data_IF_218446207201
#
_entry.id   IF_218446207201
#
_cell.length_a   1.000
_cell.length_b   1.000
_cell.length_c   1.000
_cell.angle_alpha   90.00
_cell.angle_beta   90.00
_cell.angle_gamma   90.00
#
_symmetry.space_group_name_H-M   'P 1'
#
loop_
_entity.id
_entity.type
_entity.pdbx_description
1 polymer ?
#
# COMPACT_ATOMS: atom_id res chain seq x y z
N UNK A 1 2.32 15.02 -5.93
CA UNK A 1 1.98 13.18 -6.25
C UNK A 1 0.33 12.99 -5.92
N UNK A 2 0.23 12.09 -6.85
CA UNK A 2 -1.00 11.76 -6.76
C UNK A 2 -1.24 9.92 -5.47
N UNK A 3 -2.67 10.35 -4.98
CA UNK A 3 -2.90 9.18 -3.93
C UNK A 3 -3.64 7.97 -4.62
N UNK A 4 -2.82 7.01 -4.89
CA UNK A 4 -3.22 5.39 -5.06
C UNK A 4 -3.46 4.65 -4.14
N UNK A 5 -5.20 3.85 -4.20
CA UNK A 5 -5.17 3.03 -3.45
C UNK A 5 -4.85 1.79 -3.71
N UNK A 6 -4.77 0.96 -3.07
CA UNK A 6 -4.03 -0.63 -3.39
C UNK A 6 -5.27 -1.36 -2.10
N UNK A 7 -6.31 -2.20 -2.98
CA UNK A 7 -7.24 -3.14 -2.44
C UNK A 7 -6.47 -4.36 -2.71
N UNK A 8 -6.50 -5.01 -1.13
CA UNK A 8 -5.99 -7.02 -1.41
C UNK A 8 -6.96 -7.29 -0.46
N UNK A 9 -7.50 -8.92 -0.45
CA UNK A 9 -8.01 -9.85 0.17
C UNK A 9 -7.04 -10.55 1.00
N UNK A 10 -7.15 -10.46 2.48
CA UNK A 10 -6.64 -10.81 3.22
C UNK A 10 -7.08 -12.07 4.44
N UNK A 11 -7.49 -12.93 3.76
CA UNK A 11 -8.39 -13.88 4.39
C UNK A 11 -8.00 -14.41 5.83
N UNK A 12 -8.27 -14.56 6.68
CA UNK A 12 -7.53 -15.33 7.86
C UNK A 12 -6.07 -14.43 8.40
N UNK A 13 -6.15 -13.16 8.28
CA UNK A 13 -4.63 -12.64 8.25
C UNK A 13 -5.08 -12.23 10.04
N UNK A 14 -3.48 -12.26 11.04
CA UNK A 14 -3.57 -12.07 12.18
C UNK A 14 -3.00 -10.32 11.94
N UNK A 15 -3.05 -9.67 13.22
CA UNK A 15 -2.87 -8.19 13.47
C UNK A 15 -1.49 -8.40 13.33
N UNK A 16 -0.55 -9.40 13.97
CA UNK A 16 1.24 -9.23 13.65
C UNK A 16 1.40 -9.40 12.08
N UNK A 17 0.59 -9.96 10.85
CA UNK A 17 0.61 -10.36 9.76
C UNK A 17 0.31 -8.82 9.07
N UNK A 18 -0.44 -8.08 9.60
CA UNK A 18 -1.11 -6.97 8.87
C UNK A 18 0.38 -5.71 9.55
N UNK A 19 0.34 -5.98 10.57
CA UNK A 19 1.93 -5.34 11.01
C UNK A 19 2.94 -5.20 10.34
N UNK A 20 3.31 -6.85 10.03
CA UNK A 20 4.43 -6.89 9.43
C UNK A 20 4.39 -6.54 7.72
N UNK A 21 2.99 -6.77 7.12
CA UNK A 21 3.05 -6.19 6.03
C UNK A 21 2.89 -4.79 5.55
N UNK A 22 2.19 -4.18 6.59
CA UNK A 22 1.99 -2.16 6.38
C UNK A 22 3.98 -2.18 6.97
N UNK A 23 4.73 -2.72 7.65
CA UNK A 23 6.02 -2.24 7.76
C UNK A 23 6.98 -2.64 6.45
N UNK A 24 6.74 -4.01 6.12
CA UNK A 24 7.35 -4.32 4.83
C UNK A 24 7.23 -2.81 3.71
N UNK A 25 5.46 -2.42 3.69
CA UNK A 25 5.21 -1.72 2.81
C UNK A 25 6.04 -0.12 2.97
N UNK A 26 6.03 -0.05 3.90
CA UNK A 26 6.78 0.82 4.47
C UNK A 26 8.28 1.46 4.48
N UNK A 27 8.97 0.43 4.44
CA UNK A 27 10.88 0.02 4.35
C UNK A 27 10.93 -0.08 3.03
N UNK A 28 9.84 -0.67 2.21
CA UNK A 28 9.82 -0.19 0.91
C UNK A 28 9.91 0.60 0.27
N UNK A 29 9.04 1.44 0.19
CA UNK A 29 8.78 2.95 0.05
C UNK A 29 9.68 3.88 0.26
N UNK A 30 10.20 3.54 1.64
CA UNK A 30 11.70 4.09 1.88
C UNK A 30 12.83 4.01 0.99
N UNK A 31 12.92 3.04 0.74
CA UNK A 31 14.07 2.61 -0.06
C UNK A 31 13.81 2.95 -1.46
N UNK A 32 13.05 2.99 -2.31
CA UNK A 32 12.88 3.35 -3.61
C UNK A 32 12.65 4.87 -3.51
N UNK A 33 12.06 5.60 -2.75
CA UNK A 33 12.55 7.00 -2.56
C UNK A 33 13.93 6.93 -2.86
N UNK A 34 14.77 6.34 -1.78
CA UNK A 34 16.31 6.84 -2.10
C UNK A 34 16.65 6.51 -3.09
N UNK A 35 16.38 5.34 -3.82
CA UNK A 35 16.39 5.12 -5.13
C UNK A 35 16.16 5.67 -6.65
N UNK A 36 15.28 7.10 -6.04
CA UNK A 36 14.96 7.94 -6.97
C UNK A 36 13.52 7.92 -7.15
N UNK A 37 12.96 6.55 -6.68
CA UNK A 37 11.68 6.74 -6.91
C UNK A 37 10.27 7.41 -6.46
N UNK A 38 9.68 8.50 -6.53
CA UNK A 38 9.26 9.20 -5.45
C UNK A 38 7.98 8.23 -4.91
N UNK A 39 8.09 7.75 -4.11
CA UNK A 39 6.93 6.57 -2.91
C UNK A 39 6.71 7.00 -2.14
N UNK A 40 5.49 7.23 -1.82
CA UNK A 40 5.15 7.09 0.18
C UNK A 40 3.89 6.46 0.83
N UNK A 41 4.02 5.45 1.50
CA UNK A 41 3.48 4.83 2.30
C UNK A 41 2.63 5.86 3.62
N UNK A 42 1.35 6.30 2.83
CA UNK A 42 0.32 7.12 4.18
C UNK A 42 -0.53 6.12 5.13
N UNK A 43 -1.16 4.91 4.68
CA UNK A 43 -1.91 4.24 5.37
C UNK A 43 -2.76 3.46 5.33
N UNK A 44 -3.37 2.63 6.20
CA UNK A 44 -4.12 1.27 5.47
C UNK A 44 -5.12 1.74 6.39
N UNK A 45 -6.45 0.67 5.73
CA UNK A 45 -7.68 0.38 6.97
C UNK A 45 -7.87 -1.05 6.55
N UNK A 46 -7.97 -1.99 7.25
CA UNK A 46 -8.41 -2.72 7.51
C UNK A 46 -10.09 -3.28 7.52
N UNK A 47 -10.32 -3.94 6.58
CA UNK A 47 -12.30 -3.79 6.79
C UNK A 47 -12.27 -5.74 7.43
N UNK A 48 -12.92 -5.82 8.23
CA UNK A 48 -12.90 -7.32 9.09
C UNK A 48 -14.02 -7.96 8.88
N UNK A 49 -15.06 -7.22 8.33
CA UNK A 49 -16.45 -8.00 7.87
C UNK A 49 -16.42 -8.55 6.20
N UNK A 50 -15.19 -8.41 5.39
CA UNK A 50 -14.85 -8.97 4.11
C UNK A 50 -13.34 -9.24 3.73
N UNK A 51 -12.36 -9.38 5.23
CA UNK A 51 -11.27 -9.32 5.11
C UNK A 51 -10.60 -8.29 4.07
N UNK A 52 -11.14 -7.49 3.68
CA UNK A 52 -10.27 -6.40 2.81
C UNK A 52 -9.05 -5.79 3.26
N UNK A 53 -8.32 -4.98 2.84
CA UNK A 53 -7.70 -4.22 3.42
C UNK A 53 -7.44 -3.11 1.73
N UNK A 54 -6.71 -1.92 2.24
CA UNK A 54 -6.72 -0.95 1.63
C UNK A 54 -5.99 0.53 1.64
N UNK A 55 -4.68 0.02 1.14
CA UNK A 55 -3.22 0.94 1.38
C UNK A 55 -3.36 2.34 0.59
N UNK A 56 -3.20 3.54 1.03
CA UNK A 56 -3.24 4.09 0.41
C UNK A 56 -1.69 4.52 0.34
N UNK A 57 -1.18 5.22 -0.96
CA UNK A 57 0.31 5.53 -1.23
C UNK A 57 0.01 7.37 -2.15
N UNK A 58 0.95 8.16 -1.78
CA UNK A 58 0.77 8.76 -2.68
C UNK A 58 2.62 8.66 -3.56
N UNK A 59 2.14 8.86 -4.93
CA UNK A 59 3.14 8.31 -5.84
C UNK A 59 3.21 8.89 -6.88
N UNK A 60 4.39 8.68 -7.75
CA UNK A 60 4.36 10.01 -8.81
C UNK A 60 3.61 9.47 -10.39
N UNK A 61 2.84 8.10 -10.03
CA UNK A 61 2.53 6.84 -10.56
C UNK A 61 2.05 5.57 -10.45
N UNK A 62 1.22 4.87 -10.81
CA UNK A 62 0.35 3.18 -10.83
C UNK A 62 1.65 2.42 -10.44
N UNK A 63 2.92 2.60 -11.62
CA UNK A 63 3.63 1.78 -11.65
C UNK A 63 4.70 1.78 -10.16
N UNK A 64 5.22 2.81 -10.12
CA UNK A 64 5.92 2.63 -8.45
C UNK A 64 5.18 2.51 -7.80
N UNK A 65 3.86 2.47 -7.32
CA UNK A 65 3.21 1.82 -6.30
C UNK A 65 2.81 0.34 -6.63
N UNK A 66 3.23 -0.18 -7.63
CA UNK A 66 3.11 -1.57 -8.19
C UNK A 66 4.66 -2.23 -7.56
N UNK A 67 6.04 -1.53 -8.45
CA UNK A 67 6.73 -1.51 -8.14
C UNK A 67 6.91 -2.06 -6.43
N UNK A 68 6.53 -1.18 -5.16
CA UNK A 68 6.30 -0.84 -4.04
C UNK A 68 5.74 -2.55 -3.96
N UNK A 69 4.80 -3.28 -4.16
CA UNK A 69 4.35 -4.12 -3.53
C UNK A 69 4.78 -5.18 -4.22
N UNK A 70 5.16 -5.34 -5.04
CA UNK A 70 6.05 -6.60 -5.51
C UNK A 70 7.41 -6.31 -4.82
N UNK A 71 8.19 -5.96 -5.08
CA UNK A 71 9.39 -5.93 -3.96
C UNK A 71 8.56 -6.57 -2.66
N UNK A 72 7.85 -5.55 -1.86
CA UNK A 72 7.40 -6.17 -0.77
C UNK A 72 6.85 -7.28 -0.47
N UNK A 73 6.96 -7.65 -1.48
CA UNK A 73 5.99 -9.29 -1.25
C UNK A 73 4.66 -9.29 -0.95
N UNK A 74 3.99 -8.52 -1.49
CA UNK A 74 2.48 -7.96 -0.75
C UNK A 74 1.58 -8.77 -2.04
N UNK A 75 0.45 -9.18 -1.49
CA UNK A 75 -0.71 -9.51 -2.72
C UNK A 75 -1.91 -7.97 -2.54
N UNK A 76 -1.55 -7.73 -4.40
CA UNK A 76 -3.04 -6.79 -4.33
C UNK A 76 -3.92 -7.46 -5.43
N UNK A 77 -5.34 -7.23 -5.55
CA UNK A 77 -5.84 -7.01 -6.36
C UNK A 77 -6.37 -6.23 -7.20
N UNK A 78 -6.16 -4.79 -7.00
CA UNK A 78 -6.23 -3.19 -7.33
C UNK A 78 -5.47 -2.31 -7.15
N UNK A 79 -4.97 -1.48 -8.47
CA UNK A 79 -4.47 -0.58 -8.06
C UNK A 79 -5.38 0.82 -8.26
N UNK A 80 -5.45 1.94 -8.07
CA UNK A 80 -6.45 2.96 -8.36
C UNK A 80 -6.14 4.23 -8.05
N UNK A 81 -6.31 5.32 -8.94
CA UNK A 81 -5.72 6.79 -8.33
C UNK A 81 -6.89 7.07 -7.62
N UNK A 82 -7.27 7.39 -6.21
CA UNK A 82 -8.41 7.80 -5.52
C UNK A 82 -7.83 9.39 -4.78
N UNK A 83 -8.90 10.56 -4.97
CA UNK A 83 -9.20 11.54 -4.31
C UNK A 83 -9.25 11.14 -3.06
N UNK A 84 -7.95 11.15 -2.02
CA UNK A 84 -8.22 11.36 -0.60
C UNK A 84 -7.84 12.50 0.02
N UNK A 85 -9.19 12.63 0.45
CA UNK A 85 -10.07 13.72 1.50
C UNK A 85 -9.88 14.28 2.35
N UNK A 86 -8.70 14.77 3.10
CA UNK A 86 -8.28 15.34 4.37
C UNK A 86 -9.13 15.87 4.91
N UNK A 87 -9.38 16.19 6.38
CA UNK A 87 -10.46 17.24 6.45
C UNK A 87 -10.12 18.52 7.02
#
# INVERSE_FOLDING_TARGET
MTTYAVKRSLPGITMDQLGAAQKAAIDTCNQLTKEGTEVKYIRSNFYPGDSSCTCLFEAVNEDAVKTVNEKASIPFDEITEVLDLLP
#
